data_IF_704616077214
#
_entry.id   IF_704616077214
#
_cell.length_a   1.000
_cell.length_b   1.000
_cell.length_c   1.000
_cell.angle_alpha   90.00
_cell.angle_beta   90.00
_cell.angle_gamma   90.00
#
_symmetry.space_group_name_H-M   'P 1'
#
loop_
_entity.id
_entity.type
_entity.pdbx_description
1 polymer ?
#
# COMPACT_ATOMS: atom_id res chain seq x y z
N UNK A 1 -5.52 -7.26 2.46
CA UNK A 1 -6.02 -8.54 2.69
C UNK A 1 -6.78 -8.00 4.26
N UNK A 2 -6.05 -9.41 5.39
CA UNK A 2 -5.87 -9.20 6.77
C UNK A 2 -6.56 -8.11 7.92
N UNK A 3 -6.13 -6.64 7.08
CA UNK A 3 -6.31 -5.18 7.83
C UNK A 3 -7.69 -5.24 6.91
N UNK A 4 -8.28 -5.40 6.37
CA UNK A 4 -10.04 -4.98 5.85
C UNK A 4 -10.94 -5.37 6.44
N UNK A 5 -10.79 -5.14 7.54
CA UNK A 5 -11.67 -5.91 8.57
C UNK A 5 -13.68 -5.20 7.78
N UNK A 6 -14.27 -5.41 7.74
CA UNK A 6 -15.50 -4.82 7.17
C UNK A 6 -16.28 -3.88 8.53
N UNK A 7 -16.35 -4.73 9.38
CA UNK A 7 -16.67 -4.31 10.39
C UNK A 7 -15.85 -2.87 10.97
N UNK A 8 -14.94 -2.60 11.11
CA UNK A 8 -14.14 -1.76 11.26
C UNK A 8 -14.74 -0.53 9.94
N UNK A 9 -14.06 -0.80 8.62
CA UNK A 9 -14.51 -0.03 7.59
C UNK A 9 -15.80 0.18 7.77
N UNK A 10 -17.04 -0.53 7.91
CA UNK A 10 -18.53 0.01 8.50
C UNK A 10 -18.78 1.14 9.56
N UNK A 11 -17.93 1.32 10.20
CA UNK A 11 -17.77 2.66 11.21
C UNK A 11 -17.21 4.00 10.97
N UNK A 12 -16.19 3.69 9.68
CA UNK A 12 -15.62 5.00 9.39
C UNK A 12 -16.49 6.13 8.83
N UNK A 13 -16.11 7.29 8.78
CA UNK A 13 -16.97 7.71 8.36
C UNK A 13 -16.76 8.35 7.14
N UNK A 14 -17.84 8.89 6.00
CA UNK A 14 -17.78 8.94 4.45
C UNK A 14 -16.12 10.09 4.39
N UNK A 15 -16.15 11.01 4.96
CA UNK A 15 -14.91 11.94 4.81
C UNK A 15 -13.80 11.39 5.02
N UNK A 16 -13.35 10.47 5.53
CA UNK A 16 -12.24 9.57 5.47
C UNK A 16 -11.93 8.77 4.53
N UNK A 17 -13.29 8.16 3.62
CA UNK A 17 -13.00 7.57 2.15
C UNK A 17 -12.55 8.97 1.42
N UNK A 18 -13.54 9.66 1.43
CA UNK A 18 -13.46 10.63 0.30
C UNK A 18 -11.83 11.25 0.34
N UNK A 19 -11.42 11.40 1.64
CA UNK A 19 -9.90 11.81 1.80
C UNK A 19 -9.10 10.59 1.36
N UNK A 20 -9.09 9.84 1.86
CA UNK A 20 -8.36 8.56 0.92
C UNK A 20 -8.19 8.82 -0.74
N UNK A 21 -9.39 8.34 -1.00
CA UNK A 21 -9.64 8.96 -2.60
C UNK A 21 -9.17 10.04 -3.46
N UNK A 22 -8.81 11.21 -2.64
CA UNK A 22 -8.46 12.47 -3.18
C UNK A 22 -7.25 12.37 -2.97
N UNK A 23 -6.30 11.56 -1.95
CA UNK A 23 -5.19 11.53 -1.66
C UNK A 23 -4.49 10.74 -2.79
N UNK A 24 -4.58 9.07 -2.92
CA UNK A 24 -4.68 8.23 -3.36
C UNK A 24 -4.79 8.90 -5.17
N UNK A 25 -6.18 9.47 -5.54
CA UNK A 25 -6.14 9.90 -6.77
C UNK A 25 -5.53 10.97 -7.59
N UNK A 26 -4.95 12.17 -6.21
CA UNK A 26 -4.26 12.70 -6.86
C UNK A 26 -3.22 12.13 -7.41
N UNK A 27 -2.27 11.45 -6.55
CA UNK A 27 -1.41 11.09 -6.82
C UNK A 27 -1.43 9.84 -8.12
N UNK A 28 -1.93 9.21 -8.62
CA UNK A 28 -2.44 8.66 -9.33
C UNK A 28 -3.11 9.27 -10.77
N UNK A 29 -3.72 10.13 -10.82
CA UNK A 29 -3.91 11.68 -12.23
C UNK A 29 -2.57 12.80 -12.26
N UNK A 30 -1.92 12.70 -11.16
CA UNK A 30 -0.85 13.61 -11.16
C UNK A 30 0.33 13.14 -11.89
N UNK A 31 0.34 11.92 -11.77
CA UNK A 31 1.18 10.60 -12.52
C UNK A 31 1.19 10.22 -14.23
N UNK A 32 -0.22 9.20 -14.01
CA UNK A 32 -0.72 8.94 -15.28
C UNK A 32 -1.16 9.88 -16.10
N UNK A 33 -1.22 10.88 -15.81
CA UNK A 33 -1.96 12.26 -17.22
C UNK A 33 -0.48 12.66 -17.75
N UNK A 34 0.53 13.30 -17.30
CA UNK A 34 1.20 13.66 -17.97
C UNK A 34 2.08 12.99 -17.95
N UNK A 35 1.81 11.48 -17.48
CA UNK A 35 3.30 10.64 -18.18
C UNK A 35 2.95 9.68 -19.31
N UNK A 36 1.85 9.43 -19.50
CA UNK A 36 0.81 8.95 -20.88
C UNK A 36 1.52 9.67 -22.23
N UNK A 37 1.24 11.70 -22.04
CA UNK A 37 2.15 11.93 -23.39
C UNK A 37 3.15 11.60 -24.13
N UNK A 38 4.49 11.35 -23.30
CA UNK A 38 5.76 10.80 -23.68
C UNK A 38 5.66 9.31 -23.54
N UNK A 39 4.80 8.93 -23.57
CA UNK A 39 4.82 6.86 -23.57
C UNK A 39 3.96 7.05 -24.57
N UNK A 40 2.71 7.98 -25.41
CA UNK A 40 2.34 8.02 -26.64
C UNK A 40 3.36 8.37 -27.92
N UNK A 41 3.96 9.34 -27.56
CA UNK A 41 5.03 10.08 -28.46
C UNK A 41 6.29 9.40 -28.45
N UNK A 42 6.58 9.15 -27.60
CA UNK A 42 8.07 8.21 -27.73
C UNK A 42 7.92 6.70 -28.52
N UNK A 43 6.99 6.39 -28.78
CA UNK A 43 7.08 5.02 -28.87
C UNK A 43 6.28 4.31 -30.30
N UNK A 44 5.69 4.86 -30.64
CA UNK A 44 4.48 4.29 -31.75
C UNK A 44 3.81 3.07 -30.95
N UNK A 45 3.31 3.17 -30.24
CA UNK A 45 2.99 2.33 -29.31
C UNK A 45 1.15 2.16 -29.40
N UNK A 46 0.37 1.28 -29.40
CA UNK A 46 -0.60 1.36 -29.68
C UNK A 46 -1.16 2.09 -28.46
N UNK A 47 -2.49 3.02 -28.75
CA UNK A 47 -2.25 4.54 -27.55
C UNK A 47 -3.06 3.44 -26.15
N UNK A 48 -3.93 2.68 -26.04
CA UNK A 48 -4.30 1.50 -25.34
C UNK A 48 -3.02 0.93 -24.13
N UNK A 49 -1.89 0.47 -24.93
CA UNK A 49 -0.74 -0.34 -23.85
C UNK A 49 -0.07 1.05 -23.39
N UNK A 50 0.06 2.22 -24.01
CA UNK A 50 0.62 3.79 -23.42
C UNK A 50 -0.06 4.12 -22.41
N UNK A 51 -1.48 4.05 -22.42
CA UNK A 51 -1.96 4.50 -21.20
C UNK A 51 -2.38 3.64 -19.82
N UNK A 52 -2.14 2.40 -20.78
CA UNK A 52 -1.93 1.52 -19.20
C UNK A 52 -0.71 1.12 -18.63
N UNK A 53 0.21 1.62 -19.63
CA UNK A 53 1.48 1.76 -18.85
C UNK A 53 1.41 2.94 -17.69
N UNK A 54 0.62 4.08 -18.24
CA UNK A 54 1.01 5.31 -17.56
C UNK A 54 0.20 4.87 -16.17
N UNK A 55 -1.32 4.52 -16.47
CA UNK A 55 -2.01 4.07 -15.06
C UNK A 55 -1.28 2.83 -14.02
N UNK A 56 -0.57 2.07 -14.58
CA UNK A 56 -0.03 1.76 -13.81
C UNK A 56 1.22 2.48 -12.92
N UNK A 57 1.82 3.17 -13.86
CA UNK A 57 2.73 4.11 -13.05
C UNK A 57 2.18 5.15 -12.04
N UNK A 58 0.77 5.37 -12.36
CA UNK A 58 0.05 6.26 -11.64
C UNK A 58 -0.87 5.33 -10.12
N UNK A 59 -0.59 4.00 -10.09
CA UNK A 59 -1.41 3.39 -9.94
C UNK A 59 0.02 3.04 -8.86
N UNK A 60 1.64 2.47 -8.71
CA UNK A 60 2.62 2.75 -7.76
C UNK A 60 2.63 3.80 -7.47
N UNK A 61 2.07 5.05 -8.02
CA UNK A 61 2.00 6.18 -7.40
C UNK A 61 1.66 6.38 -6.07
N UNK A 62 -0.02 6.12 -5.88
CA UNK A 62 -0.98 5.95 -4.97
C UNK A 62 -0.71 5.41 -4.02
N UNK A 63 0.25 4.80 -4.31
CA UNK A 63 0.61 3.75 -3.29
C UNK A 63 1.65 3.96 -2.25
N UNK A 64 1.51 3.80 -0.99
CA UNK A 64 2.07 4.65 -0.26
C UNK A 64 2.63 3.94 1.28
N UNK A 65 3.42 3.83 2.03
CA UNK A 65 3.96 3.68 3.16
C UNK A 65 3.35 4.47 4.75
N UNK A 66 3.05 4.22 5.70
CA UNK A 66 2.84 5.15 7.36
C UNK A 66 4.24 4.47 7.70
N UNK A 67 4.88 3.43 7.56
CA UNK A 67 6.20 3.21 8.56
C UNK A 67 6.76 4.38 9.32
N UNK A 68 7.00 5.49 8.45
CA UNK A 68 7.69 6.50 9.64
C UNK A 68 6.52 6.87 10.49
N UNK A 69 5.40 6.91 10.10
CA UNK A 69 4.88 7.54 11.01
C UNK A 69 3.95 6.50 12.42
N UNK A 70 4.38 5.20 11.71
CA UNK A 70 4.46 3.92 12.98
C UNK A 70 5.95 3.93 14.16
N UNK A 71 7.15 4.58 13.07
CA UNK A 71 8.08 4.97 13.73
C UNK A 71 8.15 6.15 15.02
N UNK A 72 7.22 7.10 14.31
CA UNK A 72 7.15 8.01 14.77
C UNK A 72 6.53 8.35 16.15
N UNK A 73 5.24 7.80 16.12
CA UNK A 73 4.91 7.04 17.30
C UNK A 73 5.09 6.62 18.38
N UNK A 74 5.76 4.98 17.85
CA UNK A 74 6.59 4.43 18.92
C UNK A 74 8.08 5.51 19.37
N UNK A 75 8.42 5.96 18.74
CA UNK A 75 9.44 7.54 19.61
C UNK A 75 9.20 8.00 20.04
N UNK A 76 7.61 8.35 20.72
CA UNK A 76 7.35 9.45 21.48
C UNK A 76 7.47 10.85 20.46
N UNK A 77 7.69 10.76 18.79
CA UNK A 77 7.64 11.99 18.19
C UNK A 77 7.07 12.36 17.51
N UNK A 78 5.32 11.60 17.85
CA UNK A 78 4.05 11.89 17.22
C UNK A 78 3.45 11.27 17.77
N UNK A 79 1.85 11.79 18.26
CA UNK A 79 0.84 11.48 18.79
C UNK A 79 0.49 10.21 18.44
N UNK A 80 -0.25 9.46 19.57
CA UNK A 80 -0.74 8.25 18.95
C UNK A 80 -2.17 8.02 17.87
N UNK A 81 -2.28 9.46 18.34
CA UNK A 81 -3.93 9.55 17.25
C UNK A 81 -3.95 9.78 15.64
N UNK A 82 -2.43 10.42 15.76
CA UNK A 82 -2.34 10.67 14.57
C UNK A 82 -1.26 10.22 14.33
N UNK A 83 -0.59 8.99 14.31
CA UNK A 83 -0.07 8.02 13.80
C UNK A 83 -1.05 7.14 13.18
N UNK A 84 -1.93 6.89 14.38
CA UNK A 84 -3.41 5.64 14.15
C UNK A 84 -3.93 6.28 12.90
N UNK A 85 -3.90 7.55 12.40
CA UNK A 85 -4.75 8.38 11.18
C UNK A 85 -3.77 8.02 10.09
N UNK A 86 -3.06 8.49 10.01
CA UNK A 86 -1.61 8.04 8.96
C UNK A 86 -2.02 6.85 8.85
N UNK A 87 -1.56 5.76 9.68
CA UNK A 87 -1.59 4.13 9.04
C UNK A 87 -3.37 4.08 8.47
N UNK A 88 -4.38 4.24 9.25
CA UNK A 88 -5.54 4.11 8.50
C UNK A 88 -5.61 4.49 6.71
N UNK A 89 -5.32 6.07 6.72
CA UNK A 89 -5.05 6.06 5.71
C UNK A 89 -4.31 5.39 4.19
N UNK A 90 -3.20 4.91 5.34
CA UNK A 90 -2.43 4.25 4.12
C UNK A 90 -2.82 2.77 3.48
N UNK A 91 -3.49 2.69 4.95
CA UNK A 91 -4.39 1.11 4.65
C UNK A 91 -6.11 1.51 3.23
N UNK A 92 -6.09 2.70 3.44
CA UNK A 92 -6.94 2.90 2.28
C UNK A 92 -6.84 3.09 0.57
N UNK A 93 -5.09 4.25 1.04
CA UNK A 93 -4.52 4.26 0.18
C UNK A 93 -4.27 2.99 -0.94
N UNK A 94 -3.64 1.96 -0.30
CA UNK A 94 -3.40 0.41 -0.64
C UNK A 94 -5.09 -0.55 -1.35
N UNK A 95 -6.21 -0.02 -1.01
CA UNK A 95 -7.28 -0.21 -1.13
C UNK A 95 -7.51 0.06 -2.68
N UNK A 96 -7.64 1.76 -2.51
CA UNK A 96 -7.70 2.50 -3.97
C UNK A 96 -6.32 2.21 -5.38
N UNK A 97 -5.08 1.94 -4.81
CA UNK A 97 -4.04 1.48 -5.49
C UNK A 97 -4.32 0.16 -6.36
N UNK A 98 -5.07 -0.90 -5.44
CA UNK A 98 -5.24 -2.38 -5.86
C UNK A 98 -6.98 -2.17 -6.58
N UNK A 99 -7.75 -1.30 -5.96
CA UNK A 99 -8.67 -0.94 -7.05
C UNK A 99 -8.17 -0.16 -8.93
N UNK A 100 -7.67 0.27 -8.59
CA UNK A 100 -7.03 1.27 -9.75
C UNK A 100 -6.23 -0.27 -10.62
N UNK A 101 -5.67 -0.86 -9.68
CA UNK A 101 -4.90 -2.63 -10.67
C UNK A 101 -5.75 -3.19 -11.41
N UNK A 102 -7.28 -3.53 -10.39
CA UNK A 102 -8.06 -4.19 -10.85
C UNK A 102 -8.45 -3.73 -11.91
N UNK A 103 -8.83 -2.42 -12.02
CA UNK A 103 -9.74 -1.85 -13.52
C UNK A 103 -8.65 -1.44 -14.42
N UNK A 104 -7.39 -1.71 -14.26
CA UNK A 104 -6.19 -1.75 -15.05
C UNK A 104 -6.07 -3.26 -15.80
N UNK A 105 -6.34 -4.01 -15.30
CA UNK A 105 -6.74 -5.61 -15.57
C UNK A 105 -7.93 -5.83 -16.69
N UNK A 106 -8.87 -5.31 -15.97
CA UNK A 106 -10.16 -5.75 -16.67
C UNK A 106 -10.36 -4.43 -18.36
N UNK A 107 -9.44 -3.17 -18.00
CA UNK A 107 -9.07 -2.38 -19.28
C UNK A 107 -7.75 -2.78 -20.33
N UNK A 108 -6.95 -3.21 -19.67
CA UNK A 108 -5.33 -3.18 -20.62
C UNK A 108 -4.87 -4.63 -20.66
N UNK A 109 -5.53 -5.27 -20.26
CA UNK A 109 -4.68 -7.14 -20.98
C UNK A 109 -5.38 -7.82 -21.75
N UNK A 110 -6.49 -7.95 -21.76
CA UNK A 110 -7.03 -8.46 -23.29
C UNK A 110 -7.83 -7.58 -24.36
N UNK A 111 -7.77 -6.15 -24.38
CA UNK A 111 -8.78 -5.81 -25.09
C UNK A 111 -10.12 -5.91 -25.16
N UNK A 112 -10.51 -6.81 -24.22
CA UNK A 112 -11.78 -7.01 -24.08
C UNK A 112 -12.29 -6.88 -22.67
N UNK A 113 -12.86 -6.01 -22.64
CA UNK A 113 -13.49 -5.90 -20.90
C UNK A 113 -14.14 -7.28 -20.18
N UNK A 114 -14.97 -8.14 -21.28
CA UNK A 114 -15.33 -9.25 -20.53
C UNK A 114 -14.56 -10.43 -20.20
N UNK A 115 -13.60 -10.28 -20.85
CA UNK A 115 -12.48 -11.20 -20.29
C UNK A 115 -11.68 -10.45 -19.18
N UNK A 116 -10.76 -9.73 -19.06
CA UNK A 116 -10.62 -8.74 -18.07
C UNK A 116 -11.17 -8.93 -16.83
N UNK A 117 -12.83 -8.70 -16.51
CA UNK A 117 -13.43 -9.46 -15.87
C UNK A 117 -13.70 -10.80 -15.67
N UNK A 118 -13.77 -11.17 -16.68
CA UNK A 118 -13.34 -13.15 -16.12
C UNK A 118 -12.31 -13.14 -14.93
N UNK A 119 -11.18 -12.50 -15.86
CA UNK A 119 -9.72 -12.61 -15.30
C UNK A 119 -9.50 -12.28 -13.45
N UNK A 120 -10.64 -11.00 -13.46
CA UNK A 120 -10.50 -10.49 -12.60
C UNK A 120 -11.63 -11.09 -11.38
N UNK A 121 -12.59 -12.05 -11.66
CA UNK A 121 -13.55 -12.69 -10.82
C UNK A 121 -12.51 -13.87 -10.47
N UNK A 122 -12.05 -14.53 -11.40
CA UNK A 122 -11.36 -16.11 -11.48
C UNK A 122 -10.03 -15.69 -9.83
N UNK A 123 -9.12 -14.71 -9.82
CA UNK A 123 -8.17 -14.35 -9.54
C UNK A 123 -8.94 -13.94 -7.68
N UNK A 124 -10.00 -13.82 -7.60
CA UNK A 124 -10.48 -13.18 -6.61
C UNK A 124 -11.47 -14.46 -5.55
N UNK A 125 -11.91 -15.22 -7.07
CA UNK A 125 -12.87 -16.43 -6.47
C UNK A 125 -11.61 -17.93 -5.65
N UNK A 126 -10.08 -17.59 -6.49
CA UNK A 126 -9.12 -18.32 -6.12
C UNK A 126 -8.63 -18.03 -4.60
N UNK A 127 -8.06 -16.59 -4.35
CA UNK A 127 -8.22 -16.05 -3.14
C UNK A 127 -9.64 -16.45 -2.04
N UNK A 128 -10.56 -16.45 -2.38
CA UNK A 128 -11.68 -16.90 -1.43
C UNK A 128 -11.41 -18.19 -0.86
N UNK A 129 -11.16 -19.09 -1.98
CA UNK A 129 -11.73 -20.41 -1.97
C UNK A 129 -10.18 -20.78 -0.84
N UNK A 130 -9.00 -20.46 -1.26
CA UNK A 130 -7.82 -20.41 -0.57
C UNK A 130 -8.06 -20.25 0.91
N UNK A 131 -8.59 -18.75 0.69
CA UNK A 131 -8.81 -18.03 2.67
C UNK A 131 -9.39 -19.03 3.56
N UNK A 132 -10.67 -19.54 2.62
CA UNK A 132 -11.30 -20.14 2.89
C UNK A 132 -10.83 -21.94 3.56
N UNK A 133 -10.01 -21.79 2.47
CA UNK A 133 -9.76 -23.19 2.82
C UNK A 133 -8.51 -23.23 4.42
N UNK A 134 -7.84 -21.98 4.22
CA UNK A 134 -6.92 -21.50 5.23
C UNK A 134 -7.46 -21.29 6.71
N UNK A 135 -8.92 -21.25 6.81
CA UNK A 135 -9.56 -20.86 7.80
C UNK A 135 -10.16 -22.13 8.50
N UNK A 136 -10.42 -23.39 7.33
CA UNK A 136 -10.49 -24.56 7.97
C UNK A 136 -9.64 -25.02 8.62
N UNK A 137 -8.32 -25.31 7.82
CA UNK A 137 -7.38 -25.73 8.39
C UNK A 137 -6.68 -25.28 9.77
N UNK A 138 -6.94 -24.06 9.92
CA UNK A 138 -6.09 -23.00 11.36
C UNK A 138 -7.27 -23.37 11.86
N UNK A 139 -8.41 -23.89 11.61
CA UNK A 139 -10.02 -23.95 13.46
C UNK A 139 -8.97 -24.93 13.51
N UNK A 140 -8.42 -26.29 13.10
CA UNK A 140 -8.24 -27.50 13.97
C UNK A 140 -7.00 -27.36 14.33
N UNK A 141 -5.69 -26.57 14.22
CA UNK A 141 -4.68 -26.56 14.85
C UNK A 141 -4.54 -25.62 16.26
N UNK A 142 -3.52 -26.29 17.32
CA UNK A 142 -3.54 -26.19 18.50
C UNK A 142 -2.06 -24.97 18.82
N UNK A 143 -1.27 -25.69 18.21
CA UNK A 143 0.25 -25.48 17.96
C UNK A 143 0.28 -24.08 16.91
N UNK A 144 1.41 -23.11 17.86
CA UNK A 144 2.11 -22.23 16.73
C UNK A 144 2.88 -22.30 15.47
N UNK A 145 3.54 -23.43 15.66
CA UNK A 145 4.42 -24.11 14.94
C UNK A 145 3.94 -24.44 13.49
N UNK A 146 2.91 -25.37 14.13
CA UNK A 146 1.90 -25.98 12.93
C UNK A 146 1.36 -24.87 12.11
N UNK A 147 1.09 -23.93 13.00
CA UNK A 147 0.01 -22.62 12.47
C UNK A 147 0.49 -21.99 10.94
N UNK A 148 2.19 -21.61 11.60
CA UNK A 148 2.76 -20.80 10.90
C UNK A 148 3.32 -21.83 9.46
N UNK A 149 3.32 -22.44 9.89
CA UNK A 149 3.95 -23.53 8.52
C UNK A 149 2.84 -23.64 7.61
N UNK A 150 1.94 -23.78 8.14
CA UNK A 150 0.47 -23.78 7.71
C UNK A 150 0.21 -22.81 6.78
N UNK A 151 0.08 -21.71 7.45
CA UNK A 151 0.24 -20.70 6.64
C UNK A 151 1.27 -20.05 5.90
N UNK A 152 2.36 -20.82 6.13
CA UNK A 152 3.41 -20.16 4.65
C UNK A 152 2.90 -21.12 3.46
N UNK A 153 2.89 -22.15 4.38
CA UNK A 153 2.40 -23.23 2.98
C UNK A 153 0.77 -22.45 1.97
N UNK A 154 0.12 -22.11 2.86
CA UNK A 154 -1.03 -21.59 2.04
C UNK A 154 -0.71 -20.22 0.98
N UNK A 155 0.38 -19.76 1.88
CA UNK A 155 0.56 -18.64 0.66
C UNK A 155 1.37 -18.46 -0.07
N UNK A 156 2.28 -19.49 -0.09
CA UNK A 156 3.07 -20.36 -1.57
C UNK A 156 1.88 -21.21 -1.92
N UNK A 157 0.88 -21.04 -1.76
CA UNK A 157 0.11 -22.09 -2.66
C UNK A 157 -1.09 -21.29 -3.39
N UNK A 158 -1.70 -19.94 -2.91
CA UNK A 158 -2.09 -18.92 -3.48
C UNK A 158 -1.22 -18.27 -4.45
N UNK A 159 -0.04 -17.63 -4.28
CA UNK A 159 1.02 -17.43 -5.32
C UNK A 159 1.29 -18.28 -6.14
N UNK A 160 1.69 -19.46 -5.77
CA UNK A 160 1.83 -20.74 -7.17
C UNK A 160 0.73 -20.76 -7.81
N UNK A 161 -0.47 -20.53 -7.25
CA UNK A 161 -1.94 -21.25 -8.13
C UNK A 161 -2.32 -19.92 -8.78
N UNK A 162 -2.38 -18.94 -8.62
CA UNK A 162 -2.42 -17.56 -9.34
C UNK A 162 -1.04 -17.41 -10.31
N UNK A 163 -0.08 -17.42 -10.26
CA UNK A 163 0.81 -17.66 -10.81
C UNK A 163 1.01 -18.92 -12.44
N UNK A 164 0.56 -19.91 -11.91
CA UNK A 164 0.30 -20.97 -12.74
C UNK A 164 -0.58 -21.10 -13.73
N UNK A 165 -1.71 -20.41 -12.93
CA UNK A 165 -3.03 -19.76 -13.68
C UNK A 165 -3.23 -18.70 -14.50
N UNK A 166 -2.16 -18.18 -14.28
CA UNK A 166 -1.56 -16.96 -15.07
C UNK A 166 -2.86 -15.04 -14.48
N UNK A 167 -2.72 -15.52 -13.30
CA UNK A 167 -3.47 -14.20 -12.54
C UNK A 167 -2.81 -13.44 -11.75
N UNK A 168 -3.91 -12.40 -11.20
CA UNK A 168 -3.36 -11.73 -10.16
C UNK A 168 -2.83 -12.20 -9.07
N UNK A 169 -1.79 -12.61 -8.48
CA UNK A 169 -0.99 -13.10 -7.41
C UNK A 169 -1.93 -11.93 -6.16
N UNK A 170 -1.51 -10.44 -6.49
CA UNK A 170 -1.74 -9.37 -5.41
C UNK A 170 -3.59 -9.26 -5.23
N UNK A 171 -4.46 -9.61 -6.13
CA UNK A 171 -5.70 -9.78 -6.00
C UNK A 171 -6.19 -11.05 -5.44
N UNK A 172 -5.50 -12.11 -5.40
CA UNK A 172 -6.07 -13.37 -5.08
C UNK A 172 -5.45 -13.13 -3.56
N UNK A 173 -4.19 -12.64 -3.17
CA UNK A 173 -3.71 -12.88 -1.73
C UNK A 173 -4.30 -12.04 -0.69
N UNK A 174 -5.20 -10.67 -1.14
CA UNK A 174 -5.65 -9.18 -1.56
C UNK A 174 -7.14 -10.53 -0.89
N UNK A 175 -7.88 -10.71 -1.54
CA UNK A 175 -8.79 -12.13 -0.97
C UNK A 175 -8.73 -12.97 -0.47
N UNK A 176 -7.90 -13.81 -0.44
CA UNK A 176 -7.91 -14.85 0.71
C UNK A 176 -7.53 -13.93 2.09
N UNK A 177 -6.72 -12.87 2.24
CA UNK A 177 -6.46 -12.21 3.80
C UNK A 177 -7.93 -11.54 3.93
N UNK A 178 -8.79 -11.21 2.70
CA UNK A 178 -9.94 -10.63 3.18
C UNK A 178 -11.55 -11.75 3.75
N UNK A 179 -11.23 -12.47 3.00
CA UNK A 179 -12.23 -13.94 3.88
C UNK A 179 -11.59 -13.73 5.24
N UNK A 180 -10.36 -13.97 5.41
CA UNK A 180 -9.90 -14.07 6.64
C UNK A 180 -10.13 -12.96 7.69
N UNK A 181 -10.20 -11.87 7.01
CA UNK A 181 -10.74 -11.01 7.97
C UNK A 181 -12.82 -11.07 7.95
N UNK A 182 -13.12 -11.34 7.17
CA UNK A 182 -14.68 -12.07 7.53
C UNK A 182 -14.58 -12.74 8.43
N UNK A 183 -14.16 -13.83 8.44
CA UNK A 183 -14.19 -15.11 9.44
C UNK A 183 -13.93 -14.37 11.11
N UNK A 184 -12.97 -13.42 11.15
CA UNK A 184 -12.36 -12.79 11.84
C UNK A 184 -12.55 -13.65 13.43
N UNK A 185 -12.10 -13.23 14.49
CA UNK A 185 -11.74 -13.71 15.75
C UNK A 185 -10.41 -14.60 15.95
N UNK A 186 -10.05 -15.62 16.53
CA UNK A 186 -8.96 -15.91 16.62
C UNK A 186 -8.20 -16.59 15.56
N UNK A 187 -8.65 -16.89 14.46
CA UNK A 187 -8.24 -16.94 13.17
C UNK A 187 -7.57 -15.93 12.59
N UNK A 188 -8.14 -14.95 12.04
CA UNK A 188 -7.31 -13.76 11.63
C UNK A 188 -5.77 -13.27 12.58
N UNK A 189 -6.34 -13.79 13.83
CA UNK A 189 -5.02 -12.73 14.60
C UNK A 189 -3.99 -13.78 14.53
N UNK A 190 -4.09 -15.27 14.78
CA UNK A 190 -3.22 -16.43 14.46
C UNK A 190 -2.46 -16.24 13.50
N UNK A 191 -3.24 -16.07 11.95
CA UNK A 191 -2.83 -15.70 10.68
C UNK A 191 -1.91 -14.21 10.47
N UNK A 192 -2.30 -13.65 10.75
CA UNK A 192 -1.80 -12.15 11.19
C UNK A 192 -0.42 -11.99 12.05
N UNK A 193 -0.46 -12.79 13.14
CA UNK A 193 0.82 -13.35 13.80
C UNK A 193 1.70 -13.52 13.39
N UNK A 194 1.46 -15.00 12.57
CA UNK A 194 2.46 -15.81 11.46
C UNK A 194 3.46 -15.13 10.90
N UNK A 195 2.07 -13.92 9.77
CA UNK A 195 2.63 -12.80 8.51
C UNK A 195 3.50 -12.33 8.96
N UNK A 196 3.11 -11.78 10.18
CA UNK A 196 4.32 -10.57 10.54
C UNK A 196 5.58 -10.89 11.08
N UNK A 197 5.62 -12.27 11.28
CA UNK A 197 7.24 -12.58 11.78
C UNK A 197 7.90 -12.60 10.21
N UNK A 198 7.16 -13.13 9.40
CA UNK A 198 7.97 -13.51 7.91
C UNK A 198 8.01 -12.19 6.82
N UNK A 199 6.92 -11.14 7.04
CA UNK A 199 6.96 -10.26 6.35
C UNK A 199 8.30 -8.80 6.25
N UNK A 200 8.96 -9.13 7.08
CA UNK A 200 10.08 -8.35 6.67
C UNK A 200 11.27 -9.10 6.05
N UNK A 201 11.37 -10.09 6.60
CA UNK A 201 12.40 -11.15 5.59
C UNK A 201 12.18 -10.82 4.08
N UNK A 202 10.66 -11.44 3.93
CA UNK A 202 10.28 -11.82 2.65
C UNK A 202 10.07 -10.36 1.70
N UNK A 203 10.06 -9.27 2.44
CA UNK A 203 10.10 -7.86 2.11
C UNK A 203 11.58 -7.65 1.40
N UNK A 204 12.54 -7.94 2.20
CA UNK A 204 13.45 -8.12 1.39
C UNK A 204 14.03 -8.31 0.73
N UNK A 205 14.03 -9.74 1.23
CA UNK A 205 13.85 -10.80 -0.78
C UNK A 205 13.01 -9.86 -1.48
N UNK A 206 12.28 -9.43 -1.48
CA UNK A 206 11.35 -8.65 -2.40
C UNK A 206 12.22 -7.87 -3.16
N UNK A 207 12.89 -6.90 -2.45
CA UNK A 207 13.22 -5.16 -2.84
C UNK A 207 14.57 -5.91 -3.16
N UNK A 208 15.01 -7.32 -2.71
CA UNK A 208 16.86 -7.77 -3.40
C UNK A 208 16.08 -8.21 -4.85
N UNK A 209 15.36 -9.31 -5.18
CA UNK A 209 14.85 -9.71 -6.60
C UNK A 209 14.56 -8.54 -7.96
N UNK A 210 13.24 -7.71 -7.16
CA UNK A 210 12.94 -6.55 -7.75
C UNK A 210 14.66 -5.45 -8.55
N UNK A 211 15.45 -5.78 -7.28
CA UNK A 211 16.72 -4.80 -7.91
C UNK A 211 17.79 -5.78 -8.54
N UNK A 212 17.75 -6.69 -8.64
CA UNK A 212 18.59 -7.35 -9.54
C UNK A 212 18.10 -7.60 -10.69
N UNK A 213 16.43 -7.04 -11.03
CA UNK A 213 16.10 -7.51 -12.30
C UNK A 213 16.15 -5.84 -13.08
N UNK A 214 17.10 -5.08 -11.95
CA UNK A 214 17.05 -3.81 -13.32
C UNK A 214 17.48 -3.37 -14.00
N UNK A 215 17.20 -2.77 -15.21
CA UNK A 215 17.81 -2.36 -16.74
C UNK A 215 19.06 -1.49 -16.90
N UNK A 216 19.54 -1.10 -16.30
CA UNK A 216 20.26 0.37 -15.97
C UNK A 216 20.80 0.94 -17.31
N UNK A 217 20.55 0.01 -18.32
CA UNK A 217 21.34 0.94 -19.60
C UNK A 217 19.75 0.69 -20.56
N UNK A 218 18.69 1.34 -19.96
CA UNK A 218 17.42 1.92 -20.30
C UNK A 218 17.23 3.27 -20.26
N UNK A 219 17.98 4.22 -21.38
CA UNK A 219 17.93 5.88 -21.28
C UNK A 219 16.59 6.25 -21.10
N UNK A 220 15.77 5.42 -21.76
CA UNK A 220 14.05 6.57 -21.82
C UNK A 220 13.40 6.46 -20.61
N UNK A 221 14.31 5.04 -19.41
CA UNK A 221 13.53 4.95 -18.15
C UNK A 221 14.22 6.13 -17.58
N UNK A 222 15.35 6.36 -17.58
CA UNK A 222 15.86 7.89 -16.63
C UNK A 222 15.49 8.79 -17.09
N UNK A 223 15.39 8.90 -18.17
CA UNK A 223 14.45 10.08 -18.86
C UNK A 223 12.80 10.79 -17.81
N UNK A 224 12.63 9.04 -17.75
CA UNK A 224 10.89 9.07 -16.77
C UNK A 224 10.73 9.02 -15.48
N UNK A 225 12.23 8.67 -15.34
CA UNK A 225 12.24 8.93 -13.25
C UNK A 225 12.24 9.97 -12.70
N UNK A 226 13.01 11.16 -12.88
CA UNK A 226 13.12 12.35 -12.48
C UNK A 226 11.40 13.27 -12.28
N UNK A 227 10.64 12.81 -13.47
CA UNK A 227 9.05 13.08 -13.63
C UNK A 227 8.16 12.39 -13.09
N UNK A 228 8.14 10.97 -13.01
CA UNK A 228 7.45 10.51 -12.44
C UNK A 228 8.03 10.38 -10.76
N UNK A 229 9.19 10.83 -10.21
CA UNK A 229 9.47 10.83 -8.33
C UNK A 229 9.00 12.42 -8.31
N UNK A 230 9.26 13.39 -9.12
CA UNK A 230 8.63 15.04 -9.02
C UNK A 230 6.99 15.03 -9.05
N UNK A 231 6.46 14.30 -10.11
CA UNK A 231 4.81 14.37 -10.10
C UNK A 231 4.52 13.53 -8.98
N UNK A 232 5.13 12.76 -8.78
CA UNK A 232 4.26 11.91 -7.20
C UNK A 232 4.38 12.44 -6.31
N UNK A 233 5.33 13.34 -5.63
CA UNK A 233 5.52 13.88 -4.31
C UNK A 233 4.33 15.05 -4.62
N UNK A 234 4.66 15.81 -5.85
CA UNK A 234 3.39 16.75 -5.96
C UNK A 234 2.16 16.18 -5.40
N UNK A 235 1.94 15.21 -6.32
CA UNK A 235 0.73 14.50 -6.33
C UNK A 235 0.36 14.10 -4.77
N UNK A 236 1.35 13.63 -3.91
CA UNK A 236 1.14 13.37 -2.37
C UNK A 236 1.15 14.68 -1.52
N UNK A 237 1.83 15.43 -1.88
CA UNK A 237 1.60 17.19 -1.21
C UNK A 237 0.42 17.77 -1.35
N UNK A 238 0.14 17.60 -2.64
CA UNK A 238 -1.41 18.54 -3.06
C UNK A 238 -2.42 17.19 -2.45
N UNK A 239 -2.73 16.50 -2.74
CA UNK A 239 -3.55 15.05 -2.40
C UNK A 239 -3.96 14.68 -0.62
N UNK A 240 -2.62 15.41 0.05
CA UNK A 240 -2.35 15.81 1.33
C UNK A 240 -3.07 16.27 2.10
N UNK A 241 -3.11 17.79 1.44
CA UNK A 241 -3.80 18.78 1.88
C UNK A 241 -4.96 18.59 1.68
N UNK A 242 -5.62 18.80 0.52
CA UNK A 242 -7.43 17.77 0.62
C UNK A 242 -7.80 17.36 1.35
N UNK A 243 -6.70 15.62 1.78
CA UNK A 243 -6.62 15.13 2.37
C UNK A 243 -7.23 15.27 3.78
N UNK A 244 -6.45 16.23 4.40
CA UNK A 244 -6.31 17.06 5.58
C UNK A 244 -7.46 17.99 5.70
N UNK A 245 -7.73 18.50 4.95
CA UNK A 245 -9.43 19.71 4.53
C UNK A 245 -10.48 18.47 4.67
N UNK A 246 -10.79 17.56 4.10
CA UNK A 246 -11.84 16.80 4.22
C UNK A 246 -11.91 15.92 5.21
N UNK A 247 -10.93 15.79 6.18
CA UNK A 247 -10.60 15.00 7.48
C UNK A 247 -10.62 16.09 8.81
N UNK A 248 -11.15 17.53 8.65
CA UNK A 248 -10.99 18.35 9.77
C UNK A 248 -11.95 18.00 10.62
N UNK A 249 -11.96 17.79 11.89
CA UNK A 249 -12.84 17.62 13.02
C UNK A 249 -13.35 16.04 12.88
N UNK A 250 -12.59 15.13 12.49
CA UNK A 250 -12.90 14.11 11.96
C UNK A 250 -11.80 13.21 12.36
N UNK A 251 -10.58 13.12 11.55
CA UNK A 251 -9.28 12.15 11.71
C UNK A 251 -8.23 13.41 12.27
N UNK A 252 -7.37 13.18 13.57
CA UNK A 252 -6.55 13.95 13.53
C UNK A 252 -5.20 13.56 12.58
N UNK A 253 -4.74 14.18 11.78
CA UNK A 253 -3.96 14.22 10.85
C UNK A 253 -3.05 15.01 11.24
N UNK A 254 -1.47 14.56 11.34
CA UNK A 254 -0.05 15.53 11.34
C UNK A 254 -0.03 16.67 10.69
N UNK A 255 0.10 17.95 10.58
CA UNK A 255 0.68 18.77 10.03
C UNK A 255 1.54 18.43 9.10
N UNK A 256 0.76 19.14 7.70
CA UNK A 256 2.25 18.64 6.64
C UNK A 256 1.53 16.92 6.31
N UNK A 257 0.66 16.25 6.40
CA UNK A 257 -0.12 14.94 6.05
C UNK A 257 1.07 14.08 5.08
N UNK A 258 0.40 14.79 3.66
CA UNK A 258 0.97 14.62 2.55
C UNK A 258 2.59 14.16 2.58
N UNK A 259 3.56 14.74 3.70
CA UNK A 259 5.04 14.89 3.60
C UNK A 259 5.02 12.95 4.53
N UNK A 260 4.04 13.04 5.08
CA UNK A 260 4.53 11.56 6.40
C UNK A 260 3.89 10.23 5.27
N UNK A 261 3.27 10.77 3.98
CA UNK A 261 3.26 9.69 2.77
C UNK A 261 4.15 9.76 1.62
N UNK A 262 4.92 10.34 1.76
CA UNK A 262 5.88 10.17 0.55
C UNK A 262 6.67 8.84 0.17
N UNK A 263 6.62 8.35 1.60
CA UNK A 263 7.65 6.78 1.56
C UNK A 263 6.51 5.63 0.50
N UNK A 264 7.58 5.04 -0.34
CA UNK A 264 6.67 3.92 -0.75
C UNK A 264 6.48 2.63 -0.83
N UNK A 265 5.70 2.02 -0.69
CA UNK A 265 4.77 0.98 -0.41
C UNK A 265 5.54 -0.18 -0.75
N UNK A 266 5.97 -1.13 -0.11
CA UNK A 266 6.30 -2.40 -1.00
C UNK A 266 5.20 -3.61 -1.61
N UNK A 267 4.11 -2.61 -1.72
CA UNK A 267 3.11 -2.93 -2.93
C UNK A 267 3.38 -2.19 -3.33
N UNK A 268 3.67 -1.31 -3.67
CA UNK A 268 3.85 -0.85 -5.17
C UNK A 268 4.88 -1.02 -6.05
N UNK A 269 6.27 -2.21 -5.22
CA UNK A 269 6.88 -2.85 -5.91
C UNK A 269 6.52 -4.41 -6.19
N UNK A 270 6.02 -4.86 -5.14
CA UNK A 270 4.63 -6.17 -6.22
C UNK A 270 4.31 -5.46 -7.18
N UNK A 271 3.57 -4.12 -7.53
CA UNK A 271 2.72 -4.00 -8.68
C UNK A 271 3.41 -4.08 -9.80
N UNK A 272 4.45 -3.72 -9.63
CA UNK A 272 5.10 -3.61 -10.81
C UNK A 272 5.96 -4.63 -11.13
N UNK A 273 6.55 -5.56 -10.40
CA UNK A 273 7.19 -7.12 -10.16
C UNK A 273 5.56 -8.10 -10.97
N UNK A 274 4.45 -7.82 -10.49
CA UNK A 274 3.39 -8.87 -10.88
C UNK A 274 2.97 -8.30 -12.53
N UNK A 275 3.29 -6.91 -13.11
CA UNK A 275 2.95 -6.32 -14.26
C UNK A 275 4.11 -7.31 -15.43
N UNK A 276 5.46 -7.21 -15.00
CA UNK A 276 6.56 -7.94 -15.68
C UNK A 276 6.04 -9.74 -15.76
N UNK A 277 5.43 -10.16 -15.06
CA UNK A 277 5.19 -11.75 -14.72
C UNK A 277 4.06 -11.63 -15.66
N UNK A 278 3.62 -11.16 -15.79
CA UNK A 278 1.93 -11.50 -16.62
C UNK A 278 1.78 -10.66 -17.75
N UNK A 279 2.56 -9.36 -18.22
CA UNK A 279 3.09 -8.97 -19.44
C UNK A 279 4.47 -8.57 -19.26
N UNK A 280 5.06 -9.80 -19.95
CA UNK A 280 6.72 -9.58 -20.59
C UNK A 280 6.95 -8.78 -21.63
N UNK A 281 7.44 -7.60 -21.19
CA UNK A 281 8.33 -6.42 -22.21
C UNK A 281 9.10 -5.83 -22.01
N UNK A 282 9.81 -4.95 -22.93
CA UNK A 282 10.28 -3.78 -22.66
C UNK A 282 9.60 -2.27 -21.88
N UNK A 283 8.56 -2.18 -22.08
CA UNK A 283 7.35 -1.49 -21.62
C UNK A 283 7.59 -1.79 -19.91
N UNK A 284 6.89 -3.38 -19.54
CA UNK A 284 6.82 -3.67 -18.74
C UNK A 284 8.17 -3.49 -17.56
N UNK A 285 9.63 -3.94 -18.35
CA UNK A 285 10.78 -3.60 -17.53
C UNK A 285 10.75 -2.09 -17.49
N UNK A 286 10.61 -1.01 -18.23
CA UNK A 286 10.46 0.08 -18.13
C UNK A 286 10.14 0.66 -16.80
N UNK A 287 8.58 0.83 -16.50
CA UNK A 287 7.70 0.33 -15.59
C UNK A 287 8.58 0.14 -13.77
N UNK A 288 8.88 -1.08 -14.25
CA UNK A 288 9.88 -1.66 -13.14
C UNK A 288 10.81 -0.79 -12.95
N UNK A 289 11.81 -0.25 -13.82
CA UNK A 289 13.19 0.20 -13.21
C UNK A 289 12.93 1.96 -12.94
N UNK A 290 11.47 2.32 -13.46
CA UNK A 290 11.24 3.46 -12.81
C UNK A 290 10.77 3.40 -11.44
N UNK A 291 9.92 2.73 -11.09
CA UNK A 291 8.49 2.34 -10.00
C UNK A 291 9.97 1.80 -9.11
N UNK A 292 10.72 1.19 -9.63
CA UNK A 292 11.86 0.41 -8.41
C UNK A 292 12.73 1.63 -7.92
N UNK A 293 13.42 2.36 -8.81
CA UNK A 293 14.66 3.03 -8.41
C UNK A 293 13.66 4.45 -7.78
N UNK A 294 12.63 4.46 -8.51
CA UNK A 294 11.87 5.75 -7.64
C UNK A 294 11.16 5.21 -6.22
N UNK A 295 11.07 4.33 -6.12
CA UNK A 295 10.78 3.88 -4.46
C UNK A 295 12.27 4.50 -3.53
N UNK A 296 13.44 4.23 -4.00
CA UNK A 296 14.52 4.12 -3.25
C UNK A 296 14.70 5.71 -3.08
N UNK A 297 14.29 6.65 -4.17
CA UNK A 297 14.53 7.99 -4.20
C UNK A 297 13.18 8.70 -3.15
N UNK A 298 12.22 7.90 -3.13
CA UNK A 298 11.07 8.49 -2.47
C UNK A 298 11.63 8.07 -0.92
N UNK A 299 11.80 6.83 -0.81
CA UNK A 299 12.10 6.65 0.80
C UNK A 299 13.26 8.14 1.23
N UNK A 300 13.92 8.12 0.71
CA UNK A 300 15.35 8.96 0.78
C UNK A 300 14.70 10.49 1.02
N UNK A 301 13.99 10.90 -0.02
CA UNK A 301 12.60 12.31 0.34
C UNK A 301 11.77 11.79 1.23
N UNK A 302 11.59 11.07 1.41
CA UNK A 302 10.40 10.67 2.93
C UNK A 302 11.36 10.58 4.25
N UNK A 303 12.53 10.49 4.08
CA UNK A 303 13.09 10.89 5.15
C UNK A 303 13.04 11.94 5.72
N UNK A 304 13.83 12.78 4.62
CA UNK A 304 14.20 14.43 4.70
C UNK A 304 12.33 15.32 5.00
N UNK A 305 11.04 14.82 4.43
CA UNK A 305 10.11 15.41 4.24
C UNK A 305 9.41 15.19 5.93
N UNK A 306 9.60 13.47 7.01
CA UNK A 306 8.88 13.03 7.62
C UNK A 306 9.77 14.20 9.18
N UNK A 307 10.93 14.66 8.73
CA UNK A 307 11.25 15.67 9.86
C UNK A 307 10.91 17.14 9.70
N UNK A 308 10.05 17.69 8.72
CA UNK A 308 9.00 18.55 8.54
C UNK A 308 8.13 18.40 9.48
N UNK A 309 7.25 17.13 9.04
CA UNK A 309 6.02 16.61 9.50
C UNK A 309 6.69 16.89 11.08
N UNK A 310 7.41 16.33 11.84
CA UNK A 310 7.73 16.13 13.05
C UNK A 310 8.24 17.62 13.98
N UNK A 311 8.89 18.39 12.70
CA UNK A 311 9.25 19.84 13.43
C UNK A 311 7.62 20.78 13.31
N UNK A 312 6.89 20.33 12.90
CA UNK A 312 5.43 20.96 12.98
C UNK A 312 4.37 20.48 13.92
N UNK A 313 4.66 19.36 14.30
CA UNK A 313 3.97 18.92 15.98
C UNK A 313 4.57 19.51 16.96
N UNK A 314 3.21 19.87 17.32
CA UNK A 314 2.97 21.23 18.87
C UNK A 314 3.65 20.16 19.73
N UNK A 315 4.71 20.51 20.51
CA UNK A 315 5.89 20.02 21.70
C UNK A 315 4.79 19.66 22.81
N UNK A 316 4.84 18.21 23.00
CA UNK A 316 3.93 17.94 24.14
C UNK A 316 4.12 18.87 25.55
N UNK A 317 2.64 19.33 25.40
CA UNK A 317 2.89 20.18 27.02
C UNK A 317 3.30 19.25 28.58
N UNK A 318 4.76 19.73 29.18
CA UNK A 318 5.00 18.99 30.17
C UNK A 318 3.82 18.07 30.80
N UNK A 319 3.53 17.09 31.11
CA UNK A 319 2.54 17.00 32.26
C UNK A 319 2.53 17.65 33.35
N UNK A 320 1.52 18.09 33.87
CA UNK A 320 1.25 19.28 34.87
C UNK A 320 1.39 17.70 35.74
N UNK A 321 2.35 17.55 36.58
CA UNK A 321 2.93 16.59 37.82
C UNK A 321 2.03 17.32 38.68
N UNK A 322 0.75 16.79 38.84
CA UNK A 322 -0.04 17.03 40.58
C UNK A 322 0.73 16.83 41.23
N UNK A 323 1.11 18.19 42.17
CA UNK A 323 2.21 18.21 43.33
C UNK A 323 1.89 16.74 44.53
N UNK A 324 2.35 15.73 44.88
CA UNK A 324 2.02 15.02 45.56
C UNK A 324 1.07 16.08 46.47
N UNK A 325 -0.28 15.57 47.37
CA UNK A 325 -1.26 16.21 48.45
C UNK A 325 -0.44 15.92 49.78
N UNK A 326 0.47 16.90 49.86
CA UNK A 326 1.19 16.46 50.86
C UNK A 326 0.33 16.98 52.58
N UNK A 327 0.17 16.65 53.44
CA UNK A 327 -0.05 16.69 54.62
C UNK A 327 -1.44 17.49 55.12
N UNK A 328 -2.38 16.57 55.96
CA UNK A 328 -2.93 17.21 56.97
C UNK A 328 -3.08 16.65 58.22
N UNK A 329 -1.74 16.99 58.56
CA UNK A 329 -1.70 16.19 59.98
C UNK A 329 -2.75 16.89 60.75
N UNK A 330 -3.42 16.48 61.53
CA UNK A 330 -4.18 17.16 62.74
C UNK A 330 -4.58 16.36 63.67
N UNK A 331 -3.60 16.23 65.21
CA UNK A 331 -3.92 15.14 66.13
C UNK A 331 -5.09 16.22 66.64
N UNK A 332 -6.29 14.72 67.72
CA UNK A 332 -6.58 15.38 68.80
C UNK A 332 -7.11 14.05 69.21
#
# INVERSE_FOLDING_TARGET
GLNLEPRLLRLLPRPVYAAALAHAGTAFLFVALPLSVPLLLSMGLRPLVAVGAAALLGAAASLSSGHFAVLGYRNGRLERARGLGVALLTMMDDAVGLGVLALGLVLGVTGNAAEGLGLLGLALLLGVACGALLAFLTYSLKDLAEQTTVTLGMVALVGGAAAYLRLSSLLAGVACGATLALMGGRTAERVSRALSRVERPTYLVLVFLVGSHIHARDLSAWALLPAFVGLRFLGKVLGGTFAQRLTQGVLDLPPRFGYALISQGGLALCLVAEYVLLVPGSLSQRVLDVVAVGAVVNEMLAHGAFRQVLAAEPRPSPMRDTPPTGDAGVAA
#
